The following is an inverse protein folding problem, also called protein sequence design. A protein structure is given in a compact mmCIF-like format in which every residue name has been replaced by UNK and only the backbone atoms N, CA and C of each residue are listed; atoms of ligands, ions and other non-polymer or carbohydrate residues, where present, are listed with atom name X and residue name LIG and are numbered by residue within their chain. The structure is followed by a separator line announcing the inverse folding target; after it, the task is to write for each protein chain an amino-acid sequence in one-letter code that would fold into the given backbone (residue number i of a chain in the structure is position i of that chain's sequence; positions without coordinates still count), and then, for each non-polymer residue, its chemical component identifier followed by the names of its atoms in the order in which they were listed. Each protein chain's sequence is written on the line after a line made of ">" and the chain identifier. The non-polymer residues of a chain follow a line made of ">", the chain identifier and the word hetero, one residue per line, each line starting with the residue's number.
data_IF_246396241248
#
_entry.id   IF_246396241248
#
_cell.length_a   1.000
_cell.length_b   1.000
_cell.length_c   1.000
_cell.angle_alpha   90.00
_cell.angle_beta   90.00
_cell.angle_gamma   90.00
#
_symmetry.space_group_name_H-M   'P 1'
#
loop_
_entity.id
_entity.type
_entity.pdbx_description
1 polymer ?
#
# COMPACT_ATOMS: atom_id res chain seq x y z
N UNK A 1 -61.65 34.04 21.47
CA UNK A 1 -61.53 33.02 19.90
C UNK A 1 -61.12 34.32 18.73
N UNK A 2 -60.62 34.20 18.25
CA UNK A 2 -59.62 34.36 17.04
C UNK A 2 -60.01 36.16 16.59
N UNK A 3 -58.59 36.72 16.43
CA UNK A 3 -57.70 36.99 14.90
C UNK A 3 -56.42 37.33 15.08
N UNK A 4 -55.94 36.61 14.36
CA UNK A 4 -54.29 37.10 14.06
C UNK A 4 -54.49 38.43 12.81
N UNK A 5 -53.21 38.97 12.72
CA UNK A 5 -53.13 39.40 11.32
C UNK A 5 -51.85 40.06 11.54
N UNK A 6 -50.42 39.41 11.39
CA UNK A 6 -49.59 40.43 11.28
C UNK A 6 -48.96 40.38 9.58
N UNK A 7 -49.24 41.70 8.77
CA UNK A 7 -48.49 41.77 7.32
C UNK A 7 -47.31 41.79 7.70
N UNK A 8 -46.65 41.02 6.71
CA UNK A 8 -45.08 41.28 6.24
C UNK A 8 -44.84 39.85 5.32
N UNK A 9 -46.13 39.66 4.62
CA UNK A 9 -45.71 39.47 3.15
C UNK A 9 -44.76 39.99 2.28
N UNK A 10 -43.82 39.41 1.48
CA UNK A 10 -42.81 40.10 -0.15
C UNK A 10 -41.41 40.11 0.40
N UNK A 11 -41.02 38.78 0.41
CA UNK A 11 -39.31 38.54 -0.03
C UNK A 11 -39.46 37.09 -1.10
N UNK A 12 -39.81 37.56 -2.35
CA UNK A 12 -39.44 37.46 -3.77
C UNK A 12 -38.16 35.99 -3.61
N UNK A 13 -39.59 34.71 -3.89
CA UNK A 13 -38.70 33.46 -3.56
C UNK A 13 -38.85 32.82 -5.07
N UNK A 14 -37.97 34.17 -6.02
CA UNK A 14 -37.55 33.80 -7.22
C UNK A 14 -36.34 33.86 -7.86
N UNK A 15 -34.86 33.34 -7.32
CA UNK A 15 -34.70 31.94 -8.52
C UNK A 15 -33.21 31.33 -7.56
N UNK A 16 -33.06 30.43 -7.99
CA UNK A 16 -32.73 29.71 -9.26
C UNK A 16 -32.72 28.29 -8.45
N UNK A 17 -33.04 27.26 -8.83
CA UNK A 17 -32.67 26.05 -9.19
C UNK A 17 -31.54 25.54 -8.84
N UNK A 18 -30.27 25.26 -8.06
CA UNK A 18 -29.29 25.00 -8.07
C UNK A 18 -29.10 23.36 -8.72
N UNK A 19 -29.72 23.02 -9.84
CA UNK A 19 -29.84 22.08 -10.48
C UNK A 19 -27.68 22.00 -10.58
N UNK A 20 -27.06 21.36 -9.76
CA UNK A 20 -25.57 20.45 -9.56
C UNK A 20 -26.36 19.86 -10.65
N UNK A 21 -25.83 19.58 -11.71
CA UNK A 21 -25.65 18.48 -12.67
C UNK A 21 -24.82 17.86 -11.86
N UNK A 22 -25.19 16.40 -11.49
CA UNK A 22 -24.71 15.36 -10.93
C UNK A 22 -23.82 14.88 -12.34
N UNK A 23 -22.69 15.33 -12.44
CA UNK A 23 -21.64 14.87 -13.87
C UNK A 23 -21.66 13.37 -13.43
N UNK A 24 -23.16 12.58 -13.99
CA UNK A 24 -22.76 11.06 -14.24
C UNK A 24 -21.19 10.43 -14.35
N UNK A 25 -20.58 10.30 -13.52
CA UNK A 25 -19.11 9.47 -13.45
C UNK A 25 -18.99 8.64 -14.37
N UNK A 26 -18.78 8.85 -15.34
CA UNK A 26 -18.26 7.95 -16.17
C UNK A 26 -17.20 6.90 -15.56
N UNK A 27 -17.75 6.15 -15.06
CA UNK A 27 -17.38 5.10 -14.02
C UNK A 27 -17.01 4.23 -15.42
N UNK A 28 -15.87 4.66 -16.02
CA UNK A 28 -15.65 4.18 -17.72
C UNK A 28 -15.10 2.17 -17.32
N UNK A 29 -16.14 1.79 -17.97
CA UNK A 29 -16.30 -0.22 -17.50
C UNK A 29 -14.76 -0.30 -17.64
N UNK A 30 -14.37 -1.40 -16.54
CA UNK A 30 -13.25 -2.02 -16.65
C UNK A 30 -12.27 -1.84 -18.24
N UNK A 31 -11.31 -1.20 -18.08
CA UNK A 31 -10.40 -0.74 -19.51
C UNK A 31 -9.21 -1.92 -19.44
N UNK A 32 -8.58 -2.12 -20.39
CA UNK A 32 -7.22 -2.26 -20.72
C UNK A 32 -6.52 -1.29 -20.26
N UNK A 33 -6.22 -0.35 -20.60
CA UNK A 33 -5.56 0.67 -20.16
C UNK A 33 -4.96 0.74 -18.43
N UNK A 34 -6.72 0.97 -18.27
CA UNK A 34 -6.90 0.78 -16.71
C UNK A 34 -6.40 0.08 -15.68
N UNK A 35 -6.27 -1.36 -16.15
CA UNK A 35 -5.50 -2.64 -15.87
C UNK A 35 -3.80 -2.22 -15.89
N UNK A 36 -3.35 -2.13 -17.17
CA UNK A 36 -2.25 -1.62 -16.93
C UNK A 36 -1.67 -0.72 -16.01
N UNK A 37 -2.27 0.36 -15.96
CA UNK A 37 -2.32 1.10 -14.81
C UNK A 37 -1.98 0.50 -13.27
N UNK A 38 -3.44 -0.11 -13.16
CA UNK A 38 -3.29 -0.51 -11.69
C UNK A 38 -1.96 -1.85 -11.59
N UNK A 39 -1.73 -2.38 -12.51
CA UNK A 39 -0.85 -3.23 -12.39
C UNK A 39 0.95 -2.50 -12.15
N UNK A 40 1.49 -1.75 -13.00
CA UNK A 40 2.00 -0.45 -12.62
C UNK A 40 1.91 0.25 -11.61
N UNK A 41 0.93 0.48 -11.36
CA UNK A 41 0.90 0.95 -9.40
C UNK A 41 1.18 -0.23 -8.67
N UNK A 42 0.70 -1.28 -8.67
CA UNK A 42 1.27 -2.35 -7.88
C UNK A 42 2.78 -2.59 -7.88
N UNK A 43 3.61 -2.72 -9.06
CA UNK A 43 4.72 -3.26 -9.29
C UNK A 43 5.18 -1.51 -8.83
N UNK A 44 5.00 -0.38 -8.64
CA UNK A 44 5.42 0.88 -8.22
C UNK A 44 5.55 0.43 -6.18
N UNK A 45 4.60 -0.30 -5.85
CA UNK A 45 4.40 -0.22 -4.44
C UNK A 45 5.19 -1.74 -4.11
N UNK A 46 5.60 -2.78 -4.96
CA UNK A 46 6.01 -3.96 -4.66
C UNK A 46 7.67 -2.95 -4.71
N UNK A 47 8.13 -2.24 -5.23
CA UNK A 47 9.26 -2.09 -5.10
C UNK A 47 9.67 -0.74 -3.77
N UNK A 48 9.01 -0.08 -3.93
CA UNK A 48 9.26 0.39 -2.36
C UNK A 48 9.07 -0.11 -1.64
N UNK A 49 8.10 -1.15 -1.04
CA UNK A 49 8.18 -2.33 -0.13
C UNK A 49 9.52 -2.56 0.08
N UNK A 50 9.76 -3.19 -1.01
CA UNK A 50 11.99 -3.74 -1.06
C UNK A 50 12.78 -2.61 -0.89
N UNK A 51 12.54 -1.66 -1.38
CA UNK A 51 13.26 -0.60 -0.41
C UNK A 51 13.32 -0.38 0.81
N UNK A 52 11.76 -0.62 1.46
CA UNK A 52 11.74 -0.39 2.68
C UNK A 52 12.22 -1.38 3.55
N UNK A 53 12.21 -2.78 3.45
CA UNK A 53 12.80 -3.84 4.00
C UNK A 53 14.16 -3.84 4.26
N UNK A 54 14.82 -3.27 2.97
CA UNK A 54 16.26 -3.44 2.77
C UNK A 54 16.74 -2.25 3.71
N UNK A 55 16.04 -1.17 3.86
CA UNK A 55 16.40 0.12 4.89
C UNK A 55 16.37 -0.69 6.33
N UNK A 56 15.36 -1.57 6.60
CA UNK A 56 15.45 -2.32 7.90
C UNK A 56 16.34 -3.05 8.00
N UNK A 57 16.72 -4.24 7.02
CA UNK A 57 17.86 -4.55 7.65
C UNK A 57 19.36 -3.86 7.75
N UNK A 58 19.59 -2.80 7.15
CA UNK A 58 20.58 -1.85 7.34
C UNK A 58 20.90 -1.12 8.86
N UNK A 59 19.45 -0.99 9.37
CA UNK A 59 19.47 -0.20 10.55
C UNK A 59 19.91 -1.49 11.68
N UNK A 60 18.90 -2.93 11.39
CA UNK A 60 19.00 -4.09 12.16
C UNK A 60 20.99 -3.92 12.01
N UNK A 61 21.71 -4.31 11.22
CA UNK A 61 23.02 -4.94 11.11
C UNK A 61 23.55 -3.47 11.84
N UNK A 62 23.50 -1.98 11.57
CA UNK A 62 24.00 -1.07 12.84
C UNK A 62 23.80 -0.88 14.11
N UNK A 63 22.50 -1.67 13.96
CA UNK A 63 22.05 -1.46 15.47
C UNK A 63 22.72 -2.80 15.92
N UNK A 64 22.99 -3.54 15.38
CA UNK A 64 23.37 -5.54 16.03
C UNK A 64 24.92 -4.80 16.10
N UNK A 65 25.88 -4.61 15.20
CA UNK A 65 27.00 -4.08 15.24
C UNK A 65 27.55 -3.20 16.86
N UNK A 66 26.82 -1.71 16.48
CA UNK A 66 26.81 -1.07 17.78
C UNK A 66 26.87 -1.69 18.86
N UNK A 67 26.36 -2.48 19.32
CA UNK A 67 25.81 -2.90 20.26
C UNK A 67 26.40 -4.35 21.07
N UNK A 68 27.50 -4.82 19.94
CA UNK A 68 28.27 -5.76 19.63
C UNK A 68 27.46 -7.43 19.72
N UNK A 69 26.06 -7.34 19.59
CA UNK A 69 24.95 -8.28 18.96
C UNK A 69 25.34 -9.27 17.85
N UNK A 70 25.28 -10.63 18.13
CA UNK A 70 25.13 -11.54 16.97
C UNK A 70 24.56 -11.10 15.34
N UNK A 71 24.77 -11.50 14.61
CA UNK A 71 23.95 -10.76 13.34
C UNK A 71 23.14 -11.90 13.06
N UNK A 72 21.46 -11.37 13.25
CA UNK A 72 20.44 -12.18 13.26
C UNK A 72 20.63 -12.27 11.59
N UNK A 73 20.15 -13.51 11.54
CA UNK A 73 19.44 -13.92 9.75
C UNK A 73 18.15 -14.55 9.99
N UNK A 74 16.88 -13.43 9.27
CA UNK A 74 15.60 -13.24 9.18
C UNK A 74 15.26 -14.62 8.14
N UNK A 75 15.94 -15.27 7.74
CA UNK A 75 15.85 -16.53 6.46
C UNK A 75 16.41 -17.86 7.46
N UNK A 76 17.41 -17.83 7.95
CA UNK A 76 17.44 -18.91 8.84
C UNK A 76 16.47 -18.79 10.31
N UNK A 77 15.66 -18.29 10.36
CA UNK A 77 14.72 -18.63 11.09
C UNK A 77 13.42 -19.21 10.35
N UNK A 78 13.07 -20.33 11.11
CA UNK A 78 12.46 -21.24 10.71
C UNK A 78 11.11 -20.58 10.66
N UNK A 79 10.59 -19.94 11.98
CA UNK A 79 9.13 -19.33 12.48
C UNK A 79 8.93 -18.25 11.50
N UNK A 80 9.55 -17.95 10.87
CA UNK A 80 9.53 -16.69 10.41
C UNK A 80 9.12 -17.32 8.84
N UNK A 81 10.01 -18.46 8.06
CA UNK A 81 9.58 -18.88 6.89
C UNK A 81 7.89 -19.31 6.70
N UNK A 82 7.82 -20.32 8.17
CA UNK A 82 6.73 -21.11 8.16
C UNK A 82 5.34 -19.74 7.91
N UNK A 83 5.44 -18.86 8.72
CA UNK A 83 5.03 -17.31 8.55
C UNK A 83 4.81 -17.04 7.52
N UNK A 84 5.51 -16.80 6.56
CA UNK A 84 5.85 -16.24 5.28
C UNK A 84 4.91 -17.29 4.60
N UNK A 85 5.37 -18.87 4.54
CA UNK A 85 4.43 -19.84 3.42
C UNK A 85 2.87 -19.37 3.80
N UNK A 86 2.43 -19.36 5.35
CA UNK A 86 1.01 -19.32 5.74
C UNK A 86 0.65 -17.74 4.80
N UNK A 87 1.31 -17.20 4.49
CA UNK A 87 0.66 -15.56 3.55
C UNK A 87 0.39 -15.76 2.93
N UNK A 88 1.73 -16.87 1.79
CA UNK A 88 1.26 -17.29 0.32
C UNK A 88 -0.16 -18.02 0.43
N UNK A 89 -0.27 -19.07 1.33
CA UNK A 89 -1.60 -20.18 1.53
C UNK A 89 -2.75 -18.95 1.55
N UNK A 90 -2.74 -17.95 2.45
CA UNK A 90 -3.36 -16.48 2.82
C UNK A 90 -4.22 -15.65 1.39
N UNK A 91 -2.99 -15.56 0.39
CA UNK A 91 -3.16 -14.77 -0.65
C UNK A 91 -3.29 -14.91 -1.79
N UNK A 92 -3.31 -16.90 -2.26
CA UNK A 92 -3.45 -17.84 -3.11
C UNK A 92 -1.73 -17.29 -4.04
N UNK A 93 -0.82 -17.15 -2.98
CA UNK A 93 0.45 -17.33 -4.21
C UNK A 93 1.04 -18.36 -3.61
N UNK A 94 1.65 -18.80 -4.57
CA UNK A 94 2.65 -20.10 -4.60
C UNK A 94 3.54 -20.44 -3.33
N UNK A 95 3.57 -21.01 -3.02
CA UNK A 95 4.66 -21.39 -1.53
C UNK A 95 5.70 -21.27 -2.01
N UNK A 96 6.40 -21.95 -3.41
CA UNK A 96 7.48 -21.91 -4.08
C UNK A 96 7.65 -20.96 -4.84
N UNK A 97 7.11 -19.79 -4.76
CA UNK A 97 7.10 -18.34 -5.71
C UNK A 97 7.73 -17.43 -4.46
N UNK A 98 6.97 -17.95 -3.43
CA UNK A 98 7.43 -17.12 -1.77
C UNK A 98 8.88 -17.17 -1.85
N UNK A 99 9.51 -18.35 -1.78
CA UNK A 99 10.69 -18.67 -1.34
C UNK A 99 11.63 -18.10 -2.18
N UNK A 100 10.95 -18.39 -3.43
CA UNK A 100 11.65 -17.85 -4.35
C UNK A 100 12.37 -15.91 -4.40
N UNK A 101 11.57 -15.40 -4.24
CA UNK A 101 11.07 -13.92 -4.18
C UNK A 101 12.07 -13.35 -2.48
N UNK A 102 11.66 -14.28 -1.51
CA UNK A 102 12.92 -14.21 -0.24
C UNK A 102 14.08 -14.42 -0.47
N UNK A 103 14.47 -15.87 -1.00
CA UNK A 103 15.81 -16.16 -1.34
C UNK A 103 16.46 -14.88 -2.20
N UNK A 104 16.09 -14.46 -2.48
CA UNK A 104 16.33 -13.35 -4.17
C UNK A 104 16.98 -12.40 -3.36
N UNK A 105 15.81 -11.88 -2.36
CA UNK A 105 15.97 -10.49 -1.84
C UNK A 105 17.19 -10.72 -0.73
N UNK A 106 17.72 -11.76 -0.28
CA UNK A 106 18.54 -12.08 0.59
C UNK A 106 20.34 -12.05 -0.14
N UNK A 107 20.31 -12.43 -1.17
CA UNK A 107 21.60 -12.61 -1.45
C UNK A 107 22.02 -11.39 -2.12
N UNK A 108 21.31 -10.55 -2.82
CA UNK A 108 21.44 -9.34 -3.21
C UNK A 108 21.78 -8.12 -2.62
N UNK A 109 21.12 -8.63 -0.81
CA UNK A 109 21.76 -7.90 0.02
C UNK A 109 22.82 -7.72 0.50
N UNK A 110 23.26 -9.26 0.53
CA UNK A 110 25.18 -9.58 0.71
C UNK A 110 25.88 -8.75 -0.18
N UNK A 111 25.44 -8.94 -1.35
CA UNK A 111 26.52 -8.17 -2.50
C UNK A 111 26.42 -6.54 -2.36
N UNK A 112 25.61 -6.24 -2.36
CA UNK A 112 25.33 -4.27 -2.25
C UNK A 112 26.09 -4.22 -0.50
N UNK A 113 26.05 -4.86 0.10
CA UNK A 113 26.75 -4.33 1.61
C UNK A 113 28.07 -4.27 1.71
N UNK A 114 28.84 -5.54 1.24
CA UNK A 114 30.32 -5.79 0.86
C UNK A 114 30.85 -4.81 -0.18
N UNK A 115 30.41 -4.14 -1.18
CA UNK A 115 31.04 -3.23 -2.84
C UNK A 115 31.07 -2.16 -1.81
N UNK A 116 31.03 -1.87 -0.25
CA UNK A 116 30.42 -0.06 -0.40
C UNK A 116 31.75 -0.07 1.13
N UNK A 117 33.22 0.17 0.59
CA UNK A 117 34.26 0.22 1.06
C UNK A 117 35.07 1.76 0.51
#
# INVERSE_FOLDING_TARGET
>A
MKKVLIPALLVSLLTSSSAFAMANSNVAGPSIEGYKTKLMNTDQELIKMIAQRKGIRKKMLKFEKKNNLPTYDPFEDKSFEKTRLAFAVQYDVSPALVNEIFNTLNTTDLQTAEQSF
#
